data_IF_131515358088
#
_entry.id   IF_131515358088
#
_cell.length_a   1.000
_cell.length_b   1.000
_cell.length_c   1.000
_cell.angle_alpha   90.00
_cell.angle_beta   90.00
_cell.angle_gamma   90.00
#
_symmetry.space_group_name_H-M   'P 1'
#
loop_
_entity.id
_entity.type
_entity.pdbx_description
1 polymer ?
#
# COMPACT_ATOMS: atom_id res chain seq x y z
N UNK A 1 -20.62 -2.62 -20.63
CA UNK A 1 -20.63 -2.57 -19.02
C UNK A 1 -20.73 -0.82 -18.29
N UNK A 2 -21.37 0.06 -17.49
CA UNK A 2 -21.17 1.28 -17.13
C UNK A 2 -19.86 1.77 -16.46
N UNK A 3 -19.29 2.55 -17.04
CA UNK A 3 -17.84 2.85 -16.87
C UNK A 3 -17.89 3.86 -15.68
N UNK A 4 -16.88 3.48 -14.29
CA UNK A 4 -16.72 4.57 -13.65
C UNK A 4 -16.74 5.65 -14.09
N UNK A 5 -17.91 6.93 -13.20
CA UNK A 5 -17.39 8.07 -13.11
C UNK A 5 -16.57 9.14 -12.36
N UNK A 6 -15.76 9.84 -12.28
CA UNK A 6 -15.51 10.88 -11.74
C UNK A 6 -16.01 11.25 -9.73
N UNK A 7 -17.55 11.32 -10.61
CA UNK A 7 -18.25 11.57 -9.36
C UNK A 7 -18.49 10.26 -8.53
N UNK A 8 -18.24 8.88 -9.37
CA UNK A 8 -18.42 7.71 -7.87
C UNK A 8 -17.17 7.80 -7.72
N UNK A 9 -16.01 8.30 -8.72
CA UNK A 9 -14.06 7.89 -7.55
C UNK A 9 -14.24 8.69 -6.63
N UNK A 10 -15.04 9.79 -6.70
CA UNK A 10 -15.28 11.17 -5.68
C UNK A 10 -15.93 10.68 -4.40
N UNK A 11 -17.10 9.87 -4.69
CA UNK A 11 -17.90 9.12 -3.79
C UNK A 11 -17.34 8.29 -2.88
N UNK A 12 -16.52 6.91 -3.63
CA UNK A 12 -15.62 5.91 -2.68
C UNK A 12 -14.56 6.98 -2.43
N UNK A 13 -13.80 7.66 -2.77
CA UNK A 13 -12.55 8.54 -2.23
C UNK A 13 -13.39 9.45 -0.39
N UNK A 14 -14.75 9.50 -0.70
CA UNK A 14 -14.81 10.08 0.60
C UNK A 14 -15.27 9.18 1.66
N UNK A 15 -16.14 8.43 1.34
CA UNK A 15 -16.18 7.00 1.69
C UNK A 15 -15.33 6.24 2.60
N UNK A 16 -13.95 5.41 1.90
CA UNK A 16 -13.11 4.79 1.98
C UNK A 16 -12.27 6.18 3.12
N UNK A 17 -11.75 7.31 3.11
CA UNK A 17 -11.12 7.88 3.60
C UNK A 17 -11.82 7.90 5.08
N UNK A 18 -13.12 8.18 4.92
CA UNK A 18 -13.68 8.35 6.53
C UNK A 18 -13.52 7.16 7.31
N UNK A 19 -13.60 5.79 6.04
CA UNK A 19 -13.48 4.44 7.06
C UNK A 19 -12.34 4.01 7.32
N UNK A 20 -11.34 4.53 7.06
CA UNK A 20 -10.01 4.50 7.05
C UNK A 20 -9.21 5.00 8.31
N UNK A 21 -9.71 6.08 8.35
CA UNK A 21 -9.37 7.51 9.07
C UNK A 21 -10.29 7.16 10.60
N UNK A 22 -11.30 6.78 10.40
CA UNK A 22 -12.24 6.33 11.73
C UNK A 22 -11.36 4.88 12.47
N UNK A 23 -11.14 3.88 11.16
CA UNK A 23 -10.55 2.68 11.79
C UNK A 23 -9.52 3.05 12.16
N UNK A 24 -8.15 3.69 11.53
CA UNK A 24 -7.02 3.67 12.09
C UNK A 24 -6.89 4.67 13.46
N UNK A 25 -7.94 6.16 13.74
CA UNK A 25 -8.19 6.51 14.86
C UNK A 25 -8.55 5.68 16.07
N UNK A 26 -9.41 4.58 15.75
CA UNK A 26 -9.92 4.15 17.08
C UNK A 26 -8.99 2.33 17.44
N UNK A 27 -8.22 2.36 16.52
CA UNK A 27 -7.24 1.14 17.04
C UNK A 27 -6.02 2.02 17.38
N UNK A 28 -5.03 3.39 17.29
CA UNK A 28 -4.38 3.97 18.11
C UNK A 28 -4.94 4.29 18.90
N UNK A 29 -6.09 4.84 19.70
CA UNK A 29 -6.51 4.94 20.66
C UNK A 29 -6.94 3.73 22.05
N UNK A 30 -7.28 2.12 21.15
CA UNK A 30 -7.27 1.45 22.08
C UNK A 30 -6.13 1.32 22.58
N UNK A 31 -4.79 1.12 22.02
CA UNK A 31 -3.60 1.07 22.76
C UNK A 31 -3.18 -0.49 23.29
N UNK A 32 -3.88 -1.34 22.62
CA UNK A 32 -3.92 -2.42 23.13
C UNK A 32 -2.98 -3.09 22.55
N UNK A 33 -1.99 -3.21 23.71
CA UNK A 33 -0.24 -4.28 24.02
C UNK A 33 -0.44 -5.43 23.36
N UNK A 34 -1.43 -6.58 23.34
CA UNK A 34 -2.21 -7.30 22.38
C UNK A 34 -1.96 -7.33 20.78
N UNK A 35 -2.40 -6.56 20.76
CA UNK A 35 -2.47 -6.08 19.05
C UNK A 35 -0.97 -6.30 18.33
N UNK A 36 0.16 -6.32 18.90
CA UNK A 36 1.82 -6.66 18.78
C UNK A 36 2.19 -7.86 18.71
N UNK A 37 0.74 -8.90 19.98
CA UNK A 37 1.13 -10.31 19.84
C UNK A 37 1.49 -10.73 18.74
N UNK A 38 2.48 -11.77 17.90
CA UNK A 38 2.64 -12.44 16.73
C UNK A 38 1.89 -13.56 16.89
N UNK A 39 1.14 -13.22 15.63
CA UNK A 39 0.07 -14.78 15.83
C UNK A 39 0.76 -15.55 14.93
N UNK A 40 1.24 -15.70 13.95
CA UNK A 40 2.07 -16.42 12.88
C UNK A 40 3.38 -15.75 12.08
N UNK A 41 4.45 -16.82 12.27
CA UNK A 41 5.75 -16.73 11.85
C UNK A 41 5.84 -17.44 10.21
N UNK A 42 6.31 -16.77 8.88
CA UNK A 42 5.60 -17.01 8.06
C UNK A 42 6.94 -17.22 7.08
N UNK A 43 7.64 -17.98 6.50
CA UNK A 43 8.76 -17.93 5.49
C UNK A 43 9.76 -17.82 6.22
N UNK A 44 10.40 -18.81 7.05
CA UNK A 44 11.45 -18.87 7.76
C UNK A 44 11.33 -17.78 8.82
N UNK A 45 10.47 -17.15 9.34
CA UNK A 45 10.43 -16.18 10.22
C UNK A 45 10.66 -14.66 10.13
N UNK A 46 10.92 -14.57 8.23
CA UNK A 46 10.85 -12.93 7.74
C UNK A 46 9.89 -12.51 7.74
N UNK A 47 8.48 -12.97 7.63
CA UNK A 47 7.02 -12.74 7.60
C UNK A 47 5.80 -12.75 8.78
N UNK A 48 5.74 -11.78 9.61
CA UNK A 48 5.12 -11.70 10.45
C UNK A 48 3.87 -11.42 10.65
N UNK A 49 2.69 -11.93 11.41
CA UNK A 49 1.29 -11.90 11.34
C UNK A 49 0.79 -11.58 13.01
N UNK A 50 0.10 -10.35 13.23
CA UNK A 50 -0.24 -9.80 14.93
C UNK A 50 -1.58 -9.93 14.74
N UNK A 51 -1.94 -10.09 16.14
CA UNK A 51 -3.75 -9.80 15.90
C UNK A 51 -4.07 -8.18 15.51
N UNK A 52 -3.44 -7.70 15.67
CA UNK A 52 -3.65 -6.16 15.02
C UNK A 52 -4.10 -6.53 13.34
N UNK A 53 -3.40 -6.81 12.61
CA UNK A 53 -3.91 -7.53 11.33
C UNK A 53 -5.08 -7.57 10.92
N UNK A 54 -5.78 -8.92 12.09
CA UNK A 54 -6.92 -9.19 12.21
C UNK A 54 -8.45 -8.14 12.67
N UNK A 55 -7.53 -7.48 13.59
CA UNK A 55 -8.00 -5.97 14.12
C UNK A 55 -8.63 -5.34 13.02
N UNK A 56 -7.98 -4.98 12.42
CA UNK A 56 -7.89 -3.79 11.18
C UNK A 56 -8.62 -4.17 10.03
N UNK A 57 -8.64 -5.60 9.61
CA UNK A 57 -8.94 -6.12 8.52
C UNK A 57 -10.22 -6.66 8.78
N UNK A 58 -11.31 -7.19 9.90
CA UNK A 58 -12.60 -6.67 10.64
C UNK A 58 -13.30 -5.82 10.13
N UNK A 59 -12.77 -4.72 10.95
CA UNK A 59 -13.32 -3.63 10.75
C UNK A 59 -13.20 -2.48 9.20
N UNK A 60 -12.56 -3.15 8.53
CA UNK A 60 -12.39 -2.66 6.73
C UNK A 60 -13.13 -2.90 6.15
N UNK A 61 -13.33 -4.85 5.92
CA UNK A 61 -13.82 -5.81 5.30
C UNK A 61 -15.36 -4.94 6.02
N UNK A 62 -15.92 -4.83 7.03
CA UNK A 62 -17.07 -4.79 7.57
C UNK A 62 -17.61 -3.00 6.93
N UNK A 63 -16.87 -2.38 6.59
CA UNK A 63 -17.18 -0.80 5.87
C UNK A 63 -17.29 -1.17 4.58
N UNK A 64 -16.50 -1.71 4.18
CA UNK A 64 -16.29 -2.35 2.44
C UNK A 64 -17.43 -2.83 2.12
N UNK A 65 -17.62 -4.16 3.12
CA UNK A 65 -18.79 -5.03 2.65
C UNK A 65 -20.31 -4.37 1.90
N UNK A 66 -20.72 -2.73 2.67
CA UNK A 66 -21.86 -2.32 2.37
C UNK A 66 -22.12 -1.59 1.16
N UNK A 67 -20.47 -1.84 0.12
CA UNK A 67 -20.76 -0.92 -1.49
C UNK A 67 -20.99 -2.69 -2.37
N UNK A 68 -21.45 -3.63 -1.84
CA UNK A 68 -21.69 -5.18 -2.55
C UNK A 68 -20.01 -5.99 -3.93
N UNK A 69 -19.01 -4.61 -3.57
CA UNK A 69 -18.15 -4.89 -4.51
C UNK A 69 -17.04 -5.84 -4.40
N UNK A 70 -16.71 -6.88 -4.98
CA UNK A 70 -15.62 -7.92 -4.48
C UNK A 70 -14.48 -7.07 -3.50
N UNK A 71 -13.73 -7.79 -2.74
CA UNK A 71 -12.85 -7.43 -1.92
C UNK A 71 -11.84 -8.56 -2.21
N UNK A 72 -10.45 -8.34 -2.50
CA UNK A 72 -9.17 -9.06 -1.80
C UNK A 72 -8.63 -8.45 -0.87
N UNK A 73 -8.66 -9.53 0.00
CA UNK A 73 -7.78 -8.74 1.73
C UNK A 73 -6.75 -9.64 2.03
N UNK A 74 -5.39 -9.34 2.55
CA UNK A 74 -4.28 -10.30 3.13
C UNK A 74 -4.42 -11.04 3.67
N UNK A 75 -5.21 -11.32 4.94
CA UNK A 75 -5.52 -12.18 5.80
C UNK A 75 -6.37 -13.11 5.55
N UNK A 76 -8.02 -12.43 4.94
CA UNK A 76 -9.01 -13.53 4.46
C UNK A 76 -9.04 -14.07 2.93
N UNK A 77 -7.85 -13.09 2.08
CA UNK A 77 -8.28 -13.32 0.97
C UNK A 77 -9.00 -13.03 -0.20
N UNK A 78 -10.21 -13.55 -1.16
CA UNK A 78 -11.37 -13.04 -1.91
C UNK A 78 -12.58 -13.37 -1.25
N UNK A 79 -13.42 -11.99 -1.25
CA UNK A 79 -14.42 -12.03 -1.02
C UNK A 79 -15.36 -11.55 -2.41
N UNK A 80 -16.30 -12.43 -2.62
CA UNK A 80 -16.88 -12.19 -3.63
C UNK A 80 -17.79 -11.28 -3.72
N UNK A 81 -17.99 -9.77 -4.29
CA UNK A 81 -18.87 -9.22 -4.91
C UNK A 81 -20.32 -9.54 -5.14
N UNK A 82 -21.37 -8.49 -4.98
CA UNK A 82 -22.89 -8.82 -5.20
C UNK A 82 -22.86 -7.86 -6.36
N UNK A 83 -22.30 -6.50 -7.30
CA UNK A 83 -22.34 -5.39 -7.55
C UNK A 83 -21.31 -4.98 -8.35
N UNK A 84 -21.24 -4.40 -9.27
CA UNK A 84 -20.03 -4.21 -10.34
C UNK A 84 -18.89 -5.02 -10.43
N UNK A 85 -18.98 -5.86 -10.91
CA UNK A 85 -17.93 -7.29 -11.24
C UNK A 85 -16.84 -6.94 -11.79
N UNK A 86 -16.66 -5.67 -12.13
CA UNK A 86 -15.54 -5.24 -12.61
C UNK A 86 -14.47 -4.32 -11.73
N UNK A 87 -14.81 -4.24 -10.33
CA UNK A 87 -14.56 -3.69 -9.53
C UNK A 87 -13.61 -4.19 -8.59
N UNK A 88 -12.67 -4.45 -7.71
CA UNK A 88 -11.98 -5.08 -6.45
C UNK A 88 -11.83 -3.94 -5.57
N UNK A 89 -12.20 -4.47 -4.67
CA UNK A 89 -11.35 -3.56 -3.13
C UNK A 89 -9.91 -4.41 -2.98
N UNK A 90 -8.86 -3.70 -2.80
CA UNK A 90 -7.59 -4.49 -2.42
C UNK A 90 -7.26 -3.75 -0.82
N UNK A 91 -7.15 -4.72 -0.26
CA UNK A 91 -6.62 -4.20 1.16
C UNK A 91 -5.03 -5.53 1.70
N UNK A 92 -4.56 -4.06 2.29
CA UNK A 92 -3.81 -4.73 3.27
C UNK A 92 -4.12 -3.89 4.91
N UNK A 93 -4.42 -4.56 5.56
CA UNK A 93 -4.68 -4.09 6.91
C UNK A 93 -3.58 -3.26 7.89
N UNK A 94 -2.42 -3.37 7.42
CA UNK A 94 -1.25 -3.30 8.31
C UNK A 94 0.04 -3.62 7.31
N UNK A 95 0.22 -2.97 6.35
CA UNK A 95 1.36 -3.01 5.45
C UNK A 95 2.83 -2.25 6.75
N UNK A 96 3.77 -3.08 6.37
CA UNK A 96 5.10 -2.85 7.89
C UNK A 96 4.43 -3.38 8.97
N UNK A 97 4.29 -4.38 9.18
CA UNK A 97 3.68 -4.64 10.26
C UNK A 97 5.09 -5.60 11.41
N UNK A 98 6.30 -5.78 10.71
CA UNK A 98 7.68 -6.02 11.51
C UNK A 98 7.46 -4.47 12.26
N UNK A 99 7.62 -3.56 11.39
CA UNK A 99 7.89 -1.94 11.73
C UNK A 99 7.08 -1.45 12.90
N UNK A 100 5.61 -1.87 12.89
CA UNK A 100 4.53 -1.73 13.96
C UNK A 100 4.90 -2.54 15.51
N UNK A 101 5.48 -3.80 15.14
CA UNK A 101 5.53 -4.80 16.22
C UNK A 101 7.11 -4.05 17.08
N UNK A 102 7.81 -3.18 16.48
CA UNK A 102 9.07 -3.16 16.94
C UNK A 102 9.08 -1.53 17.25
N UNK A 103 8.11 -0.70 16.76
CA UNK A 103 8.21 0.74 16.65
C UNK A 103 9.28 1.03 15.83
N UNK A 104 9.78 0.64 14.91
CA UNK A 104 10.51 1.35 14.00
C UNK A 104 10.97 2.05 13.30
N UNK A 105 9.16 2.22 12.75
CA UNK A 105 9.44 3.30 11.75
C UNK A 105 7.75 3.64 10.89
N UNK A 106 7.15 3.70 9.81
CA UNK A 106 5.92 3.52 9.31
C UNK A 106 5.11 2.08 9.00
N UNK A 107 3.99 2.13 9.88
CA UNK A 107 3.37 1.28 9.25
C UNK A 107 1.75 1.99 8.70
N UNK A 108 1.10 1.03 7.98
CA UNK A 108 0.01 1.94 7.10
C UNK A 108 -0.94 1.18 6.98
N UNK A 109 -2.35 1.17 6.70
CA UNK A 109 -3.37 1.01 6.83
C UNK A 109 -3.52 1.10 5.03
N UNK A 110 -4.14 -0.04 4.21
CA UNK A 110 -3.68 0.01 3.08
C UNK A 110 -5.09 -0.29 2.15
N UNK A 111 -5.95 0.67 1.19
CA UNK A 111 -7.12 0.42 0.60
C UNK A 111 -7.18 0.85 -0.71
N UNK A 112 -7.17 0.04 -1.59
CA UNK A 112 -7.66 0.65 -3.33
C UNK A 112 -8.84 0.17 -3.47
N UNK A 113 -9.25 0.75 -4.66
CA UNK A 113 -10.48 0.50 -5.59
C UNK A 113 -9.31 0.41 -7.07
N UNK A 114 -9.73 -0.93 -7.64
CA UNK A 114 -8.97 -1.13 -8.90
C UNK A 114 -10.41 -1.48 -9.74
N UNK A 115 -10.39 -0.98 -11.58
CA UNK A 115 -11.27 -1.72 -12.19
C UNK A 115 -10.81 -2.66 -12.96
N UNK A 116 -10.29 -3.87 -13.29
CA UNK A 116 -9.83 -4.89 -14.12
C UNK A 116 -8.19 -5.07 -13.15
N UNK A 117 -7.64 -4.34 -14.35
CA UNK A 117 -6.40 -4.14 -14.50
C UNK A 117 -5.93 -2.58 -14.08
N UNK A 118 -6.63 -1.74 -13.59
CA UNK A 118 -6.38 -0.08 -13.62
C UNK A 118 -6.97 0.39 -12.55
N UNK A 119 -5.78 0.95 -11.84
CA UNK A 119 -5.79 1.81 -10.45
C UNK A 119 -7.19 2.67 -10.51
N UNK A 120 -8.25 3.18 -9.73
CA UNK A 120 -8.98 3.80 -9.66
C UNK A 120 -8.93 5.01 -8.24
N UNK A 121 -8.87 4.01 -7.07
CA UNK A 121 -8.09 4.86 -5.72
C UNK A 121 -7.54 4.28 -5.12
N UNK A 122 -6.45 5.15 -4.12
CA UNK A 122 -5.58 4.71 -3.35
C UNK A 122 -5.75 5.58 -2.56
N UNK A 123 -5.86 4.73 -0.87
CA UNK A 123 -5.97 5.31 0.17
C UNK A 123 -5.13 5.14 1.08
N UNK A 124 -4.10 5.74 1.84
CA UNK A 124 -3.45 5.20 2.62
C UNK A 124 -3.09 6.09 4.17
N UNK A 125 -3.27 5.43 5.55
CA UNK A 125 -3.21 5.86 6.06
C UNK A 125 -2.05 5.72 7.57
N UNK A 126 -1.28 6.43 7.98
CA UNK A 126 -0.19 6.44 8.47
C UNK A 126 -0.43 6.30 9.94
N UNK A 127 -0.18 5.12 10.92
CA UNK A 127 -0.83 5.06 12.07
C UNK A 127 0.44 5.56 12.76
N UNK A 128 1.77 6.09 12.58
CA UNK A 128 2.89 6.68 13.10
C UNK A 128 2.61 8.25 13.37
N UNK A 129 2.33 8.60 12.05
CA UNK A 129 1.60 9.85 11.75
C UNK A 129 0.75 11.02 11.73
N UNK A 130 -0.37 9.82 11.87
CA UNK A 130 -1.65 9.93 11.78
C UNK A 130 -2.21 10.87 10.29
N UNK A 131 -1.61 10.51 9.45
CA UNK A 131 -1.64 11.51 8.38
C UNK A 131 -2.38 10.33 7.12
N UNK A 132 -3.13 10.83 6.57
CA UNK A 132 -4.18 10.63 5.03
C UNK A 132 -3.89 10.68 4.32
N UNK A 133 -3.34 9.69 3.26
CA UNK A 133 -2.79 10.38 1.51
C UNK A 133 -3.57 9.23 0.40
N UNK A 134 -3.99 9.88 -0.45
CA UNK A 134 -5.16 9.05 -1.16
C UNK A 134 -4.91 10.07 -2.49
N UNK A 135 -5.47 8.94 -3.04
CA UNK A 135 -5.51 9.42 -4.58
C UNK A 135 -5.78 8.82 -5.75
N UNK A 136 -6.00 9.11 -7.25
CA UNK A 136 -5.62 8.20 -8.44
C UNK A 136 -6.01 9.21 -9.14
N UNK A 137 -5.88 8.43 -10.99
CA UNK A 137 -5.80 8.74 -11.65
C UNK A 137 -6.65 10.26 -12.27
N UNK A 138 -7.96 10.17 -11.49
CA UNK A 138 -8.96 10.91 -11.76
C UNK A 138 -9.41 12.05 -11.56
N UNK A 139 -8.33 11.76 -9.84
CA UNK A 139 -8.82 12.62 -8.71
C UNK A 139 -7.68 13.44 -8.14
N UNK A 140 -6.29 13.19 -8.70
CA UNK A 140 -4.91 13.80 -8.50
C UNK A 140 -4.66 12.87 -6.77
N UNK A 141 -3.11 13.27 -6.49
CA UNK A 141 -2.99 12.68 -4.92
C UNK A 141 -3.24 14.02 -4.14
N UNK A 142 -3.05 13.63 -2.70
CA UNK A 142 -3.25 14.18 -1.96
C UNK A 142 -2.80 14.01 -0.18
N UNK A 143 -2.26 14.75 0.47
CA UNK A 143 -1.85 14.78 1.85
C UNK A 143 -3.04 15.76 2.49
N UNK A 144 -3.70 14.84 3.44
CA UNK A 144 -4.82 15.22 4.03
C UNK A 144 -5.41 16.19 2.92
N UNK A 145 -5.13 17.87 2.73
CA UNK A 145 -5.86 18.55 1.72
C UNK A 145 -5.12 19.21 1.10
N UNK A 146 -3.95 18.54 1.14
CA UNK A 146 -2.57 19.41 0.19
C UNK A 146 -2.48 18.64 -1.03
N UNK A 147 -2.98 19.50 -2.48
CA UNK A 147 -2.11 18.24 -3.32
C UNK A 147 -0.75 17.67 -3.34
N UNK A 148 -0.25 16.73 -3.90
CA UNK A 148 1.17 16.59 -4.24
C UNK A 148 1.01 15.97 -5.56
N UNK A 149 2.39 16.01 -6.26
CA UNK A 149 3.28 15.38 -7.40
C UNK A 149 4.75 14.85 -6.82
N UNK A 150 4.57 14.13 -7.61
CA UNK A 150 5.69 13.41 -7.69
C UNK A 150 7.53 13.95 -8.05
N UNK A 151 8.20 13.86 -8.03
CA UNK A 151 9.65 14.54 -7.98
C UNK A 151 9.53 14.46 -9.51
N UNK A 152 10.47 15.67 -10.31
CA UNK A 152 10.26 15.78 -11.71
C UNK A 152 11.99 15.35 -12.28
N UNK A 153 12.99 14.75 -11.24
CA UNK A 153 13.98 14.20 -10.88
C UNK A 153 14.61 13.25 -12.38
N UNK A 154 15.11 13.69 -13.12
CA UNK A 154 15.35 12.48 -14.80
C UNK A 154 16.92 11.91 -14.09
N UNK A 155 18.03 12.36 -13.20
CA UNK A 155 19.07 11.28 -13.30
C UNK A 155 18.89 10.40 -12.01
N UNK A 156 19.27 9.23 -12.68
CA UNK A 156 19.27 7.88 -11.85
C UNK A 156 20.48 8.20 -10.53
N UNK A 157 21.28 8.68 -11.15
CA UNK A 157 22.57 8.90 -10.40
C UNK A 157 22.47 9.88 -9.14
N UNK A 158 21.36 10.44 -9.50
CA UNK A 158 21.02 12.02 -8.24
C UNK A 158 19.50 11.45 -7.58
N UNK A 159 19.00 10.11 -7.93
CA UNK A 159 17.47 10.02 -7.89
C UNK A 159 17.55 9.48 -6.44
N UNK A 160 16.80 8.90 -5.73
CA UNK A 160 16.71 8.28 -4.35
C UNK A 160 15.58 7.19 -4.88
N UNK A 161 16.07 5.80 -4.56
CA UNK A 161 15.34 4.72 -4.34
C UNK A 161 15.13 4.22 -3.42
N UNK A 162 13.76 4.33 -3.16
CA UNK A 162 12.86 3.28 -2.15
C UNK A 162 12.49 2.05 -2.47
N UNK A 163 13.03 1.10 -1.95
CA UNK A 163 13.08 -0.49 -2.20
C UNK A 163 12.56 -1.31 -0.81
N UNK A 164 12.50 -2.55 -0.76
CA UNK A 164 12.62 -3.76 0.11
C UNK A 164 13.11 -4.47 0.11
N UNK A 165 13.87 -5.20 1.07
CA UNK A 165 14.22 -6.86 0.94
C UNK A 165 13.37 -7.92 1.34
N UNK A 166 12.55 -8.04 0.06
CA UNK A 166 11.25 -9.37 0.27
C UNK A 166 11.65 -10.25 1.17
N UNK A 167 10.77 -10.56 1.69
CA UNK A 167 10.61 -12.35 2.37
C UNK A 167 11.11 -13.28 2.09
N UNK A 168 10.91 -13.34 0.32
CA UNK A 168 10.75 -14.18 -0.71
C UNK A 168 11.65 -14.10 -1.34
N UNK A 169 12.94 -13.18 -1.24
CA UNK A 169 14.10 -12.62 -2.01
C UNK A 169 14.85 -14.09 -1.98
N UNK A 170 14.93 -14.56 -3.19
CA UNK A 170 16.29 -15.85 -3.35
C UNK A 170 17.55 -15.41 -3.02
N UNK A 171 17.81 -15.23 -1.82
CA UNK A 171 19.20 -15.19 -1.45
C UNK A 171 20.12 -16.30 -1.83
N UNK A 172 19.91 -17.57 -1.87
CA UNK A 172 20.61 -18.33 -2.70
C UNK A 172 20.87 -18.01 -4.06
N UNK A 173 20.26 -17.73 -5.02
CA UNK A 173 20.45 -17.42 -6.02
C UNK A 173 21.80 -15.94 -6.20
N UNK A 174 22.76 -16.45 -6.53
CA UNK A 174 23.67 -15.75 -6.61
C UNK A 174 23.38 -14.34 -7.87
N UNK A 175 22.85 -14.82 -9.22
CA UNK A 175 22.44 -13.90 -10.08
C UNK A 175 21.13 -13.22 -9.62
N UNK A 176 20.17 -13.31 -8.62
CA UNK A 176 19.39 -12.55 -8.70
C UNK A 176 20.04 -10.98 -6.98
N UNK A 177 21.01 -11.88 -6.09
CA UNK A 177 21.59 -10.91 -5.36
C UNK A 177 22.73 -10.28 -6.15
N UNK A 178 23.17 -10.44 -7.36
CA UNK A 178 24.09 -9.65 -8.07
C UNK A 178 23.21 -8.48 -8.89
N UNK A 179 21.96 -9.03 -9.63
CA UNK A 179 21.53 -7.87 -9.80
C UNK A 179 20.38 -7.07 -9.34
N UNK A 180 19.80 -7.80 -7.81
CA UNK A 180 19.79 -6.63 -7.46
C UNK A 180 21.11 -5.62 -6.33
N UNK A 181 22.06 -5.74 -6.35
CA UNK A 181 22.60 -5.15 -5.81
C UNK A 181 23.55 -4.17 -7.08
N UNK A 182 23.57 -4.57 -8.07
CA UNK A 182 23.47 -3.38 -9.77
C UNK A 182 22.29 -2.33 -9.64
N UNK A 183 21.05 -2.75 -9.03
CA UNK A 183 19.89 -1.98 -8.68
C UNK A 183 20.30 -0.69 -7.71
N UNK A 184 20.55 -1.73 -6.62
CA UNK A 184 20.89 -0.65 -5.39
C UNK A 184 21.92 0.66 -5.91
N UNK A 185 23.10 0.27 -6.70
CA UNK A 185 24.05 1.02 -7.03
C UNK A 185 23.88 1.89 -7.88
N UNK A 186 23.11 1.80 -8.67
CA UNK A 186 22.36 2.54 -9.77
C UNK A 186 21.84 3.75 -9.66
N UNK A 187 21.68 4.00 -8.26
CA UNK A 187 20.87 5.15 -7.79
C UNK A 187 21.92 6.07 -6.81
N UNK A 188 21.25 7.67 -6.41
CA UNK A 188 22.15 8.27 -5.88
C UNK A 188 22.20 8.03 -4.13
N UNK A 189 21.01 7.41 -4.18
CA UNK A 189 21.13 7.41 -2.79
C UNK A 189 19.31 5.85 -2.74
N UNK A 190 19.44 5.19 -1.60
CA UNK A 190 19.25 3.84 -1.12
C UNK A 190 18.37 4.43 -0.20
N UNK A 191 16.84 3.58 0.19
CA UNK A 191 16.59 3.32 1.67
C UNK A 191 15.24 2.36 2.05
N UNK A 192 15.81 1.33 2.46
CA UNK A 192 14.86 0.45 3.15
C UNK A 192 13.65 0.78 4.27
N UNK A 193 12.53 1.32 3.89
CA UNK A 193 11.50 1.34 4.79
C UNK A 193 11.31 0.39 5.67
N UNK A 194 10.62 -1.24 4.83
CA UNK A 194 9.85 -2.10 5.69
C UNK A 194 8.53 -1.75 5.25
N UNK A 195 8.30 -0.96 4.61
CA UNK A 195 6.70 -0.74 3.78
C UNK A 195 6.51 -0.44 2.90
N UNK A 196 5.71 -1.05 1.92
CA UNK A 196 5.45 -0.49 0.75
C UNK A 196 5.20 0.72 0.43
N UNK A 197 3.76 0.45 0.81
CA UNK A 197 2.69 1.88 1.29
C UNK A 197 3.57 2.78 1.55
N UNK A 198 4.84 3.30 2.44
CA UNK A 198 5.33 4.01 3.07
C UNK A 198 6.00 4.80 2.24
N UNK A 199 6.96 3.27 1.12
CA UNK A 199 7.64 3.91 0.36
C UNK A 199 6.88 4.57 -1.12
N UNK A 200 6.05 3.96 -1.54
CA UNK A 200 5.56 4.44 -2.38
C UNK A 200 4.39 5.77 -2.15
N UNK A 201 4.43 5.94 -0.89
CA UNK A 201 4.29 7.67 -0.71
C UNK A 201 4.55 8.32 -0.53
N UNK A 202 6.07 8.41 -0.30
CA UNK A 202 7.63 8.88 -0.22
C UNK A 202 7.66 9.38 -1.74
N UNK A 203 6.94 7.85 -2.81
CA UNK A 203 7.42 8.59 -4.64
C UNK A 203 5.95 9.21 -4.74
N UNK A 204 5.18 9.04 -4.19
CA UNK A 204 3.85 10.11 -4.71
C UNK A 204 3.97 11.60 -4.14
N UNK A 205 4.71 11.57 -2.99
CA UNK A 205 5.12 12.85 -2.58
C UNK A 205 6.33 13.70 -2.48
N UNK A 206 6.88 13.15 -3.97
CA UNK A 206 8.46 13.77 -4.45
C UNK A 206 9.28 13.65 -3.37
N UNK A 207 9.65 12.74 -2.23
CA UNK A 207 10.07 12.77 -1.65
C UNK A 207 10.93 11.45 -2.12
N UNK A 208 10.91 10.74 -2.78
CA UNK A 208 11.51 9.89 -3.48
C UNK A 208 11.16 9.65 -4.97
N UNK A 209 12.18 9.24 -5.69
CA UNK A 209 12.08 9.43 -7.01
C UNK A 209 12.05 8.14 -7.46
N UNK A 210 11.87 7.02 -7.19
CA UNK A 210 11.85 5.34 -7.67
C UNK A 210 11.33 4.60 -6.39
N UNK A 211 10.45 3.68 -6.85
CA UNK A 211 9.95 2.54 -6.07
C UNK A 211 10.47 1.22 -6.99
N UNK A 212 11.24 0.31 -6.48
CA UNK A 212 11.62 -1.18 -7.03
C UNK A 212 11.55 -1.74 -5.79
N UNK A 213 10.91 -2.94 -6.38
CA UNK A 213 10.74 -4.19 -5.64
C UNK A 213 10.55 -5.45 -5.93
N UNK A 214 10.52 -6.72 -5.64
CA UNK A 214 10.57 -8.02 -6.87
C UNK A 214 9.69 -8.86 -5.87
N UNK A 215 9.15 -9.60 -6.03
CA UNK A 215 8.05 -10.80 -5.53
C UNK A 215 7.33 -10.33 -4.40
N UNK A 216 7.02 -8.87 -4.38
CA UNK A 216 5.61 -7.93 -3.69
C UNK A 216 4.70 -8.52 -3.77
N UNK A 217 3.60 -8.39 -2.83
CA UNK A 217 2.17 -8.96 -3.30
C UNK A 217 1.31 -7.52 -3.54
N UNK A 218 0.30 -8.30 -4.19
CA UNK A 218 -0.74 -6.96 -4.89
C UNK A 218 -1.06 -6.32 -3.66
N UNK A 219 -1.51 -6.70 -2.70
CA UNK A 219 -2.40 -5.55 -1.40
C UNK A 219 -1.15 -4.66 -1.17
N UNK A 220 0.16 -4.84 -0.79
CA UNK A 220 1.30 -4.16 -0.59
C UNK A 220 1.46 -2.80 -1.08
N UNK A 221 1.14 -2.95 -2.64
CA UNK A 221 1.31 -1.55 -3.29
C UNK A 221 0.00 -1.26 -4.43
N UNK A 222 -0.98 -1.85 -4.20
CA UNK A 222 -2.09 -1.79 -5.25
C UNK A 222 -2.59 -0.05 -5.09
N UNK A 223 -2.91 0.06 -3.35
CA UNK A 223 -3.05 1.95 -2.73
C UNK A 223 -2.14 2.53 -3.59
N UNK A 224 -0.92 2.63 -3.19
CA UNK A 224 0.44 3.28 -3.75
C UNK A 224 0.26 3.67 -4.96
N UNK A 225 0.14 2.25 -5.82
CA UNK A 225 0.22 2.61 -7.20
C UNK A 225 -0.63 3.77 -7.70
N UNK A 226 -2.13 3.59 -7.28
CA UNK A 226 -3.04 4.51 -7.52
C UNK A 226 -2.50 5.91 -7.15
N UNK A 227 -2.08 6.24 -6.12
CA UNK A 227 -2.12 7.37 -5.40
C UNK A 227 -0.71 8.19 -6.28
N UNK A 228 0.12 7.03 -6.74
CA UNK A 228 1.84 7.20 -7.18
C UNK A 228 0.78 8.37 -9.07
N UNK A 229 0.15 7.16 -9.63
CA UNK A 229 -0.35 7.98 -10.57
C UNK A 229 -1.26 8.84 -10.86
N UNK A 230 -1.88 9.05 -9.88
CA UNK A 230 -2.79 10.39 -9.66
C UNK A 230 -1.59 12.05 -9.37
N UNK A 231 -0.78 10.98 -8.72
CA UNK A 231 0.29 12.54 -8.41
C UNK A 231 1.47 12.53 -9.78
N UNK A 232 0.72 11.48 -11.08
CA UNK A 232 1.61 12.10 -12.53
C UNK A 232 3.13 11.12 -12.37
N UNK A 233 2.73 10.09 -11.42
CA UNK A 233 4.07 9.04 -11.45
C UNK A 233 3.40 7.82 -12.29
N UNK A 234 3.91 7.09 -12.90
CA UNK A 234 3.82 6.22 -13.71
C UNK A 234 4.46 4.94 -12.92
N UNK A 235 3.96 3.94 -13.18
CA UNK A 235 4.30 2.28 -13.11
C UNK A 235 4.64 1.04 -13.80
N UNK A 236 4.92 0.41 -13.65
CA UNK A 236 5.02 -1.26 -14.41
C UNK A 236 5.14 -2.21 -13.58
N UNK A 237 3.83 -3.03 -14.18
CA UNK A 237 3.97 -4.20 -13.16
C UNK A 237 4.43 -5.97 -13.75
N UNK A 238 5.41 -6.13 -13.45
CA UNK A 238 5.39 -8.04 -14.35
C UNK A 238 5.21 -8.90 -13.19
N UNK A 239 4.26 -9.34 -13.42
CA UNK A 239 3.22 -10.91 -13.08
C UNK A 239 3.22 -10.47 -11.24
N UNK A 240 1.41 -10.23 -10.98
CA UNK A 240 0.91 -9.77 -9.95
C UNK A 240 1.19 -11.38 -9.37
N UNK A 241 1.48 -10.97 -8.04
CA UNK A 241 1.43 -12.20 -6.85
C UNK A 241 -0.07 -11.67 -6.20
N UNK A 242 -1.37 -12.69 -6.45
CA UNK A 242 -2.29 -12.46 -5.65
C UNK A 242 -2.21 -13.45 -4.31
#
# INVERSE_FOLDING_TARGET
MASITINDVHGFAILVTELVEKVGKKFIRANNAAAKNVTDLQIGGREIKLEADTMLEKELIKGLSHTGIAILSEETGFIPGKSLPQLLWVIDPLDGSYNFSRNLGPSMISVALWDENEPVLGVLFNLVTKQMIFGGPQIGAHVGKNPVTVSDRKDRGQATLVTGFPSRFPISDAKAVASFAEILTSFGKVRMIGSACASLALVATGSADVYAEHNIMFWDIAAGLAIVNGAGGTFELEGINL
#
